data_IF_223774973938
#
_entry.id   IF_223774973938
#
_cell.length_a   1.000
_cell.length_b   1.000
_cell.length_c   1.000
_cell.angle_alpha   90.00
_cell.angle_beta   90.00
_cell.angle_gamma   90.00
#
_symmetry.space_group_name_H-M   'P 1'
#
loop_
_entity.id
_entity.type
_entity.pdbx_description
1 polymer ?
#
# COMPACT_ATOMS: atom_id res chain seq x y z
N UNK A 1 -34.11 -6.15 13.25
CA UNK A 1 -33.48 -6.70 12.11
C UNK A 1 -32.02 -7.09 12.48
N UNK A 2 -32.10 -8.64 12.37
CA UNK A 2 -30.79 -9.37 12.62
C UNK A 2 -30.19 -9.43 11.28
N UNK A 3 -29.35 -9.12 11.22
CA UNK A 3 -28.37 -9.35 10.20
C UNK A 3 -28.10 -10.54 9.82
N UNK A 4 -29.02 -11.43 8.73
CA UNK A 4 -27.93 -12.92 8.74
C UNK A 4 -26.97 -12.90 7.97
N UNK A 5 -25.46 -13.17 8.85
CA UNK A 5 -24.23 -13.31 8.73
C UNK A 5 -24.02 -14.64 7.68
N UNK A 6 -24.12 -14.28 6.25
CA UNK A 6 -23.99 -15.41 5.16
C UNK A 6 -22.57 -16.01 5.39
N UNK A 7 -22.55 -17.57 6.24
CA UNK A 7 -21.39 -17.83 6.61
C UNK A 7 -20.40 -18.76 5.25
N UNK A 8 -20.92 -18.49 4.12
CA UNK A 8 -20.09 -18.59 2.83
C UNK A 8 -19.22 -17.37 2.59
N UNK A 9 -20.12 -16.05 2.61
CA UNK A 9 -19.19 -15.26 1.91
C UNK A 9 -17.57 -14.93 3.31
N UNK A 10 -18.07 -14.80 4.14
CA UNK A 10 -16.82 -15.03 5.28
C UNK A 10 -15.67 -16.34 5.26
N UNK A 11 -15.79 -17.41 4.92
CA UNK A 11 -14.94 -17.93 4.65
C UNK A 11 -14.43 -18.25 3.18
N UNK A 12 -15.20 -17.23 2.16
CA UNK A 12 -14.89 -17.18 1.03
C UNK A 12 -13.62 -15.78 1.08
N UNK A 13 -14.09 -14.71 1.59
CA UNK A 13 -13.37 -13.56 2.20
C UNK A 13 -12.25 -13.92 3.02
N UNK A 14 -12.02 -15.09 3.52
CA UNK A 14 -10.29 -15.76 4.50
C UNK A 14 -9.94 -16.32 3.12
N UNK A 15 -10.25 -17.13 2.49
CA UNK A 15 -9.44 -17.59 1.51
C UNK A 15 -8.53 -16.50 0.18
N UNK A 16 -10.11 -15.77 -0.09
CA UNK A 16 -9.19 -14.86 -0.95
C UNK A 16 -7.94 -13.92 0.08
N UNK A 17 -8.15 -13.13 0.97
CA UNK A 17 -7.41 -12.54 2.07
C UNK A 17 -5.82 -13.77 2.21
N UNK A 18 -6.00 -15.10 2.67
CA UNK A 18 -5.00 -15.79 2.85
C UNK A 18 -4.04 -16.00 1.61
N UNK A 19 -4.54 -15.98 0.27
CA UNK A 19 -4.24 -16.44 -0.94
C UNK A 19 -3.14 -15.08 -1.73
N UNK A 20 -3.91 -13.92 -1.19
CA UNK A 20 -3.16 -12.67 -1.09
C UNK A 20 -1.85 -12.08 -0.36
N UNK A 21 -2.41 -12.30 1.20
CA UNK A 21 -1.08 -12.33 1.86
C UNK A 21 -0.32 -13.20 1.51
N UNK A 22 -0.43 -14.86 1.20
CA UNK A 22 0.72 -15.46 1.08
C UNK A 22 1.64 -15.12 0.00
N UNK A 23 0.49 -14.44 -1.47
CA UNK A 23 1.23 -14.30 -2.65
C UNK A 23 1.92 -13.49 -2.00
N UNK A 24 1.69 -11.98 -1.14
CA UNK A 24 2.41 -11.12 -0.63
C UNK A 24 3.90 -11.45 0.17
N UNK A 25 3.40 -12.64 0.69
CA UNK A 25 4.30 -12.79 1.50
C UNK A 25 5.98 -13.83 0.67
N UNK A 26 5.83 -14.19 -0.71
CA UNK A 26 6.72 -14.54 -1.67
C UNK A 26 7.75 -13.89 -2.18
N UNK A 27 7.16 -12.16 -2.02
CA UNK A 27 7.84 -11.58 -2.89
C UNK A 27 9.28 -11.26 -2.67
N UNK A 28 9.37 -11.40 -1.14
CA UNK A 28 10.82 -11.25 -0.42
C UNK A 28 12.17 -12.45 -1.15
N UNK A 29 11.32 -13.16 -1.65
CA UNK A 29 12.06 -14.32 -2.35
C UNK A 29 12.39 -14.50 -3.98
N UNK A 30 10.89 -13.87 -4.08
CA UNK A 30 11.34 -13.50 -6.08
C UNK A 30 11.90 -12.58 -6.18
N UNK A 31 11.84 -11.31 -5.66
CA UNK A 31 12.63 -10.02 -5.94
C UNK A 31 14.27 -10.44 -5.99
N UNK A 32 15.01 -10.99 -5.48
CA UNK A 32 16.54 -11.31 -5.50
C UNK A 32 17.02 -12.44 -6.75
N UNK A 33 15.78 -12.84 -6.98
CA UNK A 33 15.82 -13.84 -8.88
C UNK A 33 15.84 -12.98 -10.00
N UNK A 34 15.44 -11.75 -9.74
CA UNK A 34 15.28 -10.64 -10.67
C UNK A 34 16.35 -9.94 -11.21
N UNK A 35 17.73 -10.72 -10.06
CA UNK A 35 19.09 -9.98 -10.37
C UNK A 35 19.37 -10.22 -11.90
N UNK A 36 19.94 -9.46 -12.88
CA UNK A 36 20.60 -8.28 -12.49
C UNK A 36 19.58 -6.54 -12.59
N UNK A 37 18.82 -7.12 -13.03
CA UNK A 37 17.51 -6.14 -12.66
C UNK A 37 17.39 -5.19 -11.68
N UNK A 38 17.80 -3.94 -11.70
CA UNK A 38 17.44 -2.87 -10.75
C UNK A 38 15.98 -2.64 -10.41
N UNK A 39 15.95 -2.14 -9.15
CA UNK A 39 14.71 -1.61 -8.70
C UNK A 39 13.86 -1.00 -9.44
N UNK A 40 14.54 0.11 -10.10
CA UNK A 40 13.76 1.14 -11.10
C UNK A 40 13.21 0.66 -11.91
N UNK A 41 14.19 -0.49 -12.50
CA UNK A 41 13.49 -1.28 -13.41
C UNK A 41 12.13 -2.28 -13.23
N UNK A 42 12.41 -2.91 -12.20
CA UNK A 42 11.14 -3.91 -12.00
C UNK A 42 10.31 -3.10 -11.51
N UNK A 43 10.11 -1.69 -10.85
CA UNK A 43 9.50 -0.68 -10.60
C UNK A 43 8.45 -0.72 -11.96
N UNK A 44 9.55 -0.19 -13.38
CA UNK A 44 8.54 0.19 -14.53
C UNK A 44 7.81 -0.76 -15.20
N UNK A 45 8.88 -2.37 -14.86
CA UNK A 45 7.87 -3.02 -15.82
C UNK A 45 6.61 -3.32 -15.01
N UNK A 46 6.55 -3.21 -13.39
CA UNK A 46 5.62 -3.65 -12.59
C UNK A 46 3.98 -2.65 -13.61
N UNK A 47 4.74 -1.25 -13.28
CA UNK A 47 3.81 0.06 -13.80
C UNK A 47 3.03 -0.48 -15.20
N UNK A 48 4.05 -0.77 -16.40
CA UNK A 48 3.67 -1.18 -17.45
C UNK A 48 2.36 -2.26 -17.67
N UNK A 49 2.78 -3.30 -16.79
CA UNK A 49 1.98 -4.73 -16.71
C UNK A 49 0.52 -4.44 -15.94
N UNK A 50 0.56 -3.46 -14.61
CA UNK A 50 -0.41 -2.87 -14.30
C UNK A 50 -1.53 -2.42 -15.03
N UNK A 51 -0.93 -1.41 -15.81
CA UNK A 51 -1.65 -0.29 -16.50
C UNK A 51 -2.02 -1.51 -17.50
N UNK A 52 -1.32 -2.13 -18.41
CA UNK A 52 -2.06 -3.22 -19.35
C UNK A 52 -3.05 -3.59 -18.81
N UNK A 53 -2.99 -4.60 -17.80
CA UNK A 53 -3.77 -5.63 -17.16
C UNK A 53 -5.16 -4.99 -16.64
N UNK A 54 -4.79 -3.34 -16.10
CA UNK A 54 -6.24 -2.58 -15.60
C UNK A 54 -6.53 -1.85 -17.39
N UNK A 55 -5.73 -1.64 -18.05
CA UNK A 55 -6.68 -1.13 -19.41
C UNK A 55 -7.78 -2.42 -19.69
N UNK A 56 -7.13 -3.40 -19.49
CA UNK A 56 -8.09 -4.93 -20.26
C UNK A 56 -9.53 -4.75 -19.23
N UNK A 57 -9.30 -4.88 -17.53
CA UNK A 57 -10.18 -5.15 -17.16
C UNK A 57 -11.22 -3.68 -17.42
N UNK A 58 -10.76 -2.84 -17.50
CA UNK A 58 -11.87 -1.14 -17.25
C UNK A 58 -12.46 -1.34 -19.15
N UNK A 59 -11.88 -2.24 -20.03
CA UNK A 59 -12.24 -2.18 -20.74
C UNK A 59 -13.63 -3.06 -21.03
N UNK A 60 -13.46 -4.34 -20.72
CA UNK A 60 -13.91 -5.56 -20.44
C UNK A 60 -15.44 -5.28 -19.49
N UNK A 61 -15.16 -4.50 -17.94
CA UNK A 61 -16.25 -3.78 -17.31
C UNK A 61 -16.66 -2.54 -18.00
N UNK A 62 -16.90 -2.21 -18.96
CA UNK A 62 -17.36 -0.93 -19.73
C UNK A 62 -17.14 0.35 -18.77
N UNK A 63 -15.89 0.34 -17.98
CA UNK A 63 -15.80 1.64 -17.03
C UNK A 63 -14.71 2.72 -17.18
N UNK A 64 -14.62 2.60 -18.53
CA UNK A 64 -14.04 3.90 -19.59
C UNK A 64 -14.51 5.38 -19.62
N UNK A 65 -16.25 5.18 -19.04
CA UNK A 65 -16.64 6.32 -19.25
C UNK A 65 -16.33 7.20 -17.82
N UNK A 66 -16.30 6.39 -16.91
CA UNK A 66 -15.61 7.28 -15.83
C UNK A 66 -14.53 7.97 -15.64
N UNK A 67 -13.68 7.81 -16.41
CA UNK A 67 -12.79 8.63 -16.78
C UNK A 67 -12.98 9.99 -17.36
N UNK A 68 -14.31 10.13 -17.66
CA UNK A 68 -14.50 11.53 -18.30
C UNK A 68 -15.19 12.85 -17.16
N UNK A 69 -15.86 12.36 -16.24
CA UNK A 69 -16.32 12.78 -15.13
C UNK A 69 -15.47 13.12 -14.12
N UNK A 70 -14.02 12.87 -14.09
CA UNK A 70 -12.93 13.63 -13.21
C UNK A 70 -12.57 14.84 -13.14
N UNK A 71 -13.23 15.11 -11.76
CA UNK A 71 -12.28 16.94 -11.56
C UNK A 71 -11.06 16.81 -11.11
N UNK A 72 -10.35 18.26 -11.48
CA UNK A 72 -9.29 18.38 -11.31
C UNK A 72 -9.02 18.27 -9.42
N UNK A 73 -9.62 18.32 -8.72
CA UNK A 73 -9.40 17.64 -7.49
C UNK A 73 -8.88 15.97 -7.23
N UNK A 74 -9.43 15.28 -7.84
CA UNK A 74 -9.49 13.66 -7.93
C UNK A 74 -8.34 13.45 -8.79
N UNK A 75 -7.51 14.40 -9.87
CA UNK A 75 -6.57 13.96 -10.54
C UNK A 75 -5.51 14.36 -9.76
N UNK A 76 -5.43 15.57 -9.10
CA UNK A 76 -4.47 15.43 -7.68
C UNK A 76 -4.54 14.97 -7.12
N UNK A 77 -5.39 14.35 -6.29
CA UNK A 77 -5.68 13.22 -5.24
C UNK A 77 -4.70 11.70 -5.94
N UNK A 78 -5.23 11.46 -6.98
CA UNK A 78 -4.81 10.32 -7.94
C UNK A 78 -3.01 10.53 -8.56
N UNK A 79 -2.95 11.38 -8.63
CA UNK A 79 -1.06 12.03 -8.88
C UNK A 79 -0.53 11.56 -7.38
N UNK A 80 -0.99 11.94 -6.69
CA UNK A 80 -0.08 11.82 -4.83
C UNK A 80 -0.35 10.21 -4.44
N UNK A 81 -1.55 9.85 -4.82
CA UNK A 81 -1.77 8.45 -4.81
C UNK A 81 -0.39 7.78 -5.83
N UNK A 82 -0.31 7.68 -6.77
CA UNK A 82 0.65 7.44 -7.90
C UNK A 82 1.89 7.64 -7.15
N UNK A 83 2.22 9.05 -6.83
CA UNK A 83 3.78 8.88 -5.97
C UNK A 83 3.93 8.32 -5.26
N UNK A 84 2.91 8.40 -3.76
CA UNK A 84 3.40 7.42 -3.03
C UNK A 84 3.14 5.90 -3.30
N UNK A 85 2.62 5.53 -3.65
CA UNK A 85 2.62 4.12 -4.09
C UNK A 85 4.17 3.74 -4.48
N UNK A 86 4.76 4.85 -5.93
CA UNK A 86 6.01 4.37 -6.40
C UNK A 86 6.68 4.32 -5.44
N UNK A 87 7.13 5.56 -4.97
CA UNK A 87 8.01 5.54 -3.44
C UNK A 87 7.99 4.34 -2.50
N UNK A 88 6.60 3.83 -2.37
CA UNK A 88 6.82 2.91 -1.31
C UNK A 88 7.24 1.31 -2.46
N UNK A 89 6.96 1.26 -2.98
CA UNK A 89 7.12 -0.04 -4.18
C UNK A 89 9.10 0.07 -4.55
N UNK A 90 9.23 0.98 -4.89
CA UNK A 90 10.70 1.22 -5.06
C UNK A 90 11.51 0.66 -3.85
N UNK A 91 11.33 1.82 -2.42
CA UNK A 91 12.35 1.45 -1.62
C UNK A 91 11.77 0.07 -1.28
N UNK A 92 11.13 -0.86 -1.02
CA UNK A 92 10.45 -1.71 -0.78
C UNK A 92 11.20 -3.05 -1.57
N UNK A 93 11.62 -2.87 -2.79
CA UNK A 93 12.03 -3.66 -4.33
C UNK A 93 13.52 -3.32 -3.96
N UNK A 94 14.33 -1.82 -3.76
CA UNK A 94 15.40 -1.64 -3.06
C UNK A 94 15.49 -2.56 -1.91
N UNK A 95 15.13 -2.08 -0.91
CA UNK A 95 15.35 -2.91 0.67
C UNK A 95 15.41 -4.38 0.49
N UNK A 96 14.77 -4.96 -0.44
CA UNK A 96 14.49 -6.21 -0.53
C UNK A 96 15.71 -7.24 -1.09
N UNK A 97 16.02 -6.32 -2.30
CA UNK A 97 17.10 -6.71 -3.36
C UNK A 97 18.51 -6.39 -2.31
N UNK A 98 18.56 -5.56 -1.86
CA UNK A 98 19.85 -5.45 -1.01
C UNK A 98 20.24 -5.79 -0.09
N UNK A 99 19.10 -6.81 0.67
CA UNK A 99 19.28 -7.23 1.93
C UNK A 99 19.17 -7.11 3.27
N UNK A 100 17.46 -5.84 2.87
CA UNK A 100 17.34 -5.18 3.84
C UNK A 100 15.75 -5.88 4.27
N UNK A 101 15.63 -7.11 4.11
CA UNK A 101 14.09 -7.61 3.90
C UNK A 101 13.87 -7.82 6.11
N UNK A 102 14.62 -7.41 6.84
CA UNK A 102 13.77 -6.93 7.92
C UNK A 102 13.08 -5.66 8.21
N UNK A 103 14.34 -4.46 7.38
CA UNK A 103 13.43 -3.44 8.01
C UNK A 103 12.39 -3.20 7.15
N UNK A 104 12.61 -3.60 5.88
CA UNK A 104 11.24 -4.01 5.11
C UNK A 104 10.17 -4.32 5.62
N UNK A 105 9.93 -5.56 6.43
CA UNK A 105 8.94 -6.17 7.55
C UNK A 105 8.78 -5.51 8.28
N UNK A 106 9.79 -4.72 8.59
CA UNK A 106 9.52 -3.74 10.25
C UNK A 106 8.48 -2.75 9.44
N UNK A 107 8.89 -1.83 8.45
CA UNK A 107 7.68 -1.26 7.91
C UNK A 107 6.41 -1.76 7.47
N UNK A 108 6.34 -2.58 7.96
CA UNK A 108 4.61 -3.55 7.43
C UNK A 108 3.66 -3.46 8.61
N UNK A 109 4.75 -3.74 9.74
CA UNK A 109 4.69 -3.73 11.28
C UNK A 109 4.28 -2.31 11.75
N UNK A 110 5.07 -1.51 11.30
CA UNK A 110 4.85 0.07 11.92
C UNK A 110 3.61 0.14 11.02
N UNK A 111 3.39 0.42 9.84
CA UNK A 111 2.12 0.83 8.59
C UNK A 111 0.75 0.95 9.85
N UNK A 112 0.34 -0.19 10.41
CA UNK A 112 -0.98 0.18 11.30
C UNK A 112 -1.27 1.01 12.53
N UNK A 113 -0.16 1.35 12.90
CA UNK A 113 0.49 2.50 13.50
C UNK A 113 0.35 4.11 12.94
N UNK A 114 1.09 4.21 11.73
CA UNK A 114 0.64 5.23 11.09
C UNK A 114 -0.24 5.07 10.32
N UNK A 115 -0.91 4.63 9.68
CA UNK A 115 -2.40 4.54 9.90
C UNK A 115 -3.71 5.03 10.84
N UNK A 116 -3.35 4.68 11.56
CA UNK A 116 -3.96 5.00 13.18
C UNK A 116 -4.01 6.25 13.12
N UNK A 117 -2.58 6.80 13.21
CA UNK A 117 -2.30 8.07 13.78
C UNK A 117 -2.56 9.05 12.70
N UNK A 118 -2.51 8.90 11.23
CA UNK A 118 -3.07 9.68 10.55
C UNK A 118 -4.97 9.45 10.40
N UNK A 119 -5.29 8.56 10.77
CA UNK A 119 -7.11 9.04 11.23
C UNK A 119 -6.89 9.99 11.78
N UNK A 120 -6.45 9.63 13.16
CA UNK A 120 -6.26 10.69 14.30
C UNK A 120 -6.65 12.00 13.69
N UNK A 121 -5.50 12.09 13.65
CA UNK A 121 -5.02 13.64 13.08
C UNK A 121 -5.36 14.04 11.72
N UNK A 122 -5.86 13.19 10.85
CA UNK A 122 -6.64 14.02 9.02
C UNK A 122 -8.23 13.88 9.03
N UNK A 123 -8.49 12.38 10.28
CA UNK A 123 -9.94 12.84 10.28
C UNK A 123 -10.26 12.41 11.63
N UNK A 124 -10.12 13.00 12.51
CA UNK A 124 -10.57 13.55 13.36
C UNK A 124 -11.12 11.97 14.02
N UNK A 125 -10.61 10.92 14.17
CA UNK A 125 -11.09 9.75 14.07
C UNK A 125 -10.60 9.72 15.79
N UNK A 126 -11.56 9.02 17.34
CA UNK A 126 -11.16 9.10 18.01
C UNK A 126 -10.70 7.35 18.24
N UNK A 127 -9.40 7.35 18.90
CA UNK A 127 -8.96 5.82 19.53
C UNK A 127 -9.71 5.59 20.68
N UNK A 128 -9.93 4.42 20.67
CA UNK A 128 -10.48 3.17 21.90
C UNK A 128 -9.25 2.72 22.64
N UNK A 129 -9.22 2.75 23.89
CA UNK A 129 -8.32 2.85 24.71
C UNK A 129 -6.99 1.26 23.95
N UNK A 130 -7.86 0.28 23.95
CA UNK A 130 -7.29 -0.88 23.02
C UNK A 130 -6.41 -0.33 21.71
N UNK A 131 -6.81 0.29 21.17
CA UNK A 131 -6.10 1.01 19.66
C UNK A 131 -4.87 1.62 20.36
N UNK A 132 -5.41 2.73 21.23
CA UNK A 132 -4.29 3.62 22.18
C UNK A 132 -2.81 2.64 23.07
N UNK A 133 -3.42 1.56 23.27
CA UNK A 133 -2.42 0.92 23.90
C UNK A 133 -1.51 -0.10 23.10
N UNK A 134 -1.99 -0.48 21.99
CA UNK A 134 -1.38 -1.14 20.70
C UNK A 134 -0.55 0.43 19.99
N UNK A 135 -0.76 1.27 19.88
CA UNK A 135 0.37 2.49 19.57
C UNK A 135 1.21 2.59 20.25
N UNK A 136 1.46 2.58 21.61
CA UNK A 136 1.99 2.58 22.30
C UNK A 136 3.13 1.82 22.82
N UNK A 137 2.53 0.86 22.66
CA UNK A 137 3.30 -0.73 23.00
C UNK A 137 4.22 -0.72 21.61
N UNK A 138 3.67 -0.56 20.25
CA UNK A 138 4.52 -0.62 19.11
C UNK A 138 5.16 0.53 18.68
N UNK A 139 5.13 2.19 19.50
CA UNK A 139 5.72 3.12 19.59
C UNK A 139 7.28 3.01 20.57
N UNK A 140 7.12 2.23 21.35
CA UNK A 140 7.94 1.59 22.45
C UNK A 140 8.83 0.64 22.00
N UNK A 141 8.29 -0.39 21.30
CA UNK A 141 9.35 -1.08 20.28
C UNK A 141 10.13 -0.44 19.40
N UNK A 142 9.76 0.31 18.36
CA UNK A 142 10.23 1.00 17.53
C UNK A 142 11.55 1.72 18.29
N UNK A 143 10.90 2.46 19.14
CA UNK A 143 11.82 3.53 20.34
C UNK A 143 13.00 2.12 20.28
N UNK A 144 12.61 1.03 21.14
CA UNK A 144 13.70 0.18 21.69
C UNK A 144 14.50 -0.23 20.86
N UNK A 145 14.29 -0.62 19.32
CA UNK A 145 14.89 -0.98 18.16
C UNK A 145 15.71 0.16 17.83
N UNK A 146 15.20 1.44 17.84
CA UNK A 146 16.02 2.50 17.71
C UNK A 146 17.42 2.59 18.52
N UNK A 147 17.15 2.72 19.93
CA UNK A 147 18.27 2.91 20.51
C UNK A 147 19.50 1.62 20.34
N UNK A 148 18.88 0.21 20.55
CA UNK A 148 19.64 -0.72 20.75
C UNK A 148 20.58 -1.26 19.11
N UNK A 149 19.82 -1.18 17.99
CA UNK A 149 20.43 -0.72 16.46
C UNK A 149 21.31 0.62 16.61
N UNK A 150 21.13 1.68 17.53
CA UNK A 150 21.72 2.86 17.50
C UNK A 150 21.27 3.39 15.76
N UNK A 151 20.59 3.03 15.37
CA UNK A 151 19.93 3.95 13.84
C UNK A 151 18.62 4.20 14.10
N UNK A 152 18.12 5.01 13.21
CA UNK A 152 16.91 4.95 12.97
C UNK A 152 16.33 4.04 11.80
N UNK A 153 15.38 3.61 12.10
CA UNK A 153 14.63 2.65 10.75
C UNK A 153 14.45 3.07 9.72
N UNK A 154 14.85 4.44 9.03
CA UNK A 154 14.96 4.70 7.97
C UNK A 154 13.77 4.20 6.70
N UNK A 155 14.09 2.74 6.37
CA UNK A 155 13.44 2.05 5.53
C UNK A 155 12.09 1.79 6.26
N UNK A 156 11.91 1.18 6.82
CA UNK A 156 11.12 0.90 7.41
C UNK A 156 9.85 2.40 7.69
N UNK A 157 10.09 3.56 8.15
CA UNK A 157 9.45 4.22 8.49
C UNK A 157 9.09 5.26 7.29
N UNK A 158 9.83 5.49 5.82
CA UNK A 158 9.47 5.38 4.74
C UNK A 158 8.25 4.82 4.09
N UNK A 159 8.61 3.18 3.92
CA UNK A 159 7.33 2.44 3.76
C UNK A 159 6.03 2.25 4.95
N UNK A 160 6.14 2.53 6.00
CA UNK A 160 5.16 3.14 6.56
C UNK A 160 4.37 3.78 6.38
N UNK A 161 5.52 5.12 6.21
CA UNK A 161 4.62 6.56 5.98
C UNK A 161 3.78 6.52 4.20
N UNK A 162 4.39 6.50 3.58
CA UNK A 162 4.19 6.39 2.33
C UNK A 162 2.60 5.25 2.29
N UNK A 163 2.31 4.10 2.60
CA UNK A 163 1.85 3.54 2.48
C UNK A 163 0.66 3.73 3.11
N UNK A 164 0.71 4.18 4.37
CA UNK A 164 -0.26 4.83 5.21
C UNK A 164 -0.72 6.32 4.72
N UNK A 165 -0.29 7.19 4.42
CA UNK A 165 -0.77 8.18 3.47
C UNK A 165 -1.04 8.01 2.19
N UNK A 166 -0.67 6.63 1.49
CA UNK A 166 -1.24 6.54 0.20
C UNK A 166 -2.90 5.57 0.72
N UNK A 167 -2.62 5.40 1.51
CA UNK A 167 -4.05 4.87 2.03
C UNK A 167 -4.98 5.53 2.44
N UNK A 168 -4.39 7.04 3.17
CA UNK A 168 -5.27 8.06 3.35
C UNK A 168 -6.15 8.69 1.90
N UNK A 169 -5.25 8.71 0.92
CA UNK A 169 -5.43 9.86 -0.41
C UNK A 169 -6.54 9.02 -0.46
N UNK A 170 -6.52 7.56 -0.90
CA UNK A 170 -7.56 6.60 -1.73
C UNK A 170 -8.80 6.78 -0.72
N UNK A 171 -8.61 6.79 0.63
CA UNK A 171 -10.13 6.64 1.15
C UNK A 171 -10.70 7.52 1.16
N UNK A 172 -10.23 8.93 0.45
CA UNK A 172 -10.63 10.07 -0.34
C UNK A 172 -10.62 10.17 -1.52
N UNK A 173 -10.69 9.31 -2.31
CA UNK A 173 -10.47 9.42 -3.87
C UNK A 173 -12.20 8.87 -4.17
N UNK A 174 -13.12 9.63 -4.48
CA UNK A 174 -14.46 9.34 -5.44
C UNK A 174 -14.73 8.80 -6.37
N UNK A 175 -13.54 7.60 -6.55
CA UNK A 175 -13.68 7.04 -7.81
C UNK A 175 -13.21 5.61 -7.15
N UNK A 176 -13.97 4.34 -8.74
CA UNK A 176 -14.29 2.77 -8.21
C UNK A 176 -12.48 2.48 -8.06
N UNK A 177 -12.36 1.74 -7.05
CA UNK A 177 -10.69 1.08 -6.78
C UNK A 177 -10.10 0.25 -8.33
N UNK A 178 -11.06 0.15 -9.39
CA UNK A 178 -10.01 -0.62 -10.54
C UNK A 178 -9.79 0.37 -10.93
N UNK A 179 -10.38 1.33 -11.18
CA UNK A 179 -10.32 3.12 -12.05
C UNK A 179 -9.49 3.49 -11.59
N UNK A 180 -9.19 4.08 -10.49
CA UNK A 180 -8.04 4.72 -9.25
C UNK A 180 -6.75 3.87 -9.83
N UNK A 181 -6.58 2.62 -9.51
CA UNK A 181 -5.12 1.62 -9.67
C UNK A 181 -4.53 2.21 -11.18
N UNK A 182 -5.36 1.93 -12.27
CA UNK A 182 -5.48 2.01 -13.38
C UNK A 182 -4.92 3.55 -14.07
N UNK A 183 -5.49 4.30 -13.41
CA UNK A 183 -5.22 5.45 -13.63
C UNK A 183 -4.04 6.01 -12.89
N UNK A 184 -3.53 5.23 -11.38
CA UNK A 184 -2.45 5.45 -11.38
C UNK A 184 -1.38 5.01 -11.53
N UNK A 185 -1.22 4.15 -12.57
CA UNK A 185 -0.50 3.18 -13.32
C UNK A 185 -0.31 3.93 -14.62
N UNK A 186 -1.28 5.11 -15.17
CA UNK A 186 -1.44 5.37 -16.19
C UNK A 186 -0.43 6.77 -16.13
N UNK A 187 -0.51 7.36 -14.73
CA UNK A 187 0.38 8.46 -14.38
C UNK A 187 1.77 8.67 -14.13
N UNK A 188 2.20 7.16 -13.39
CA UNK A 188 3.63 6.77 -13.39
C UNK A 188 3.86 6.22 -14.58
N UNK A 189 3.44 5.82 -15.44
CA UNK A 189 4.31 5.35 -17.08
C UNK A 189 5.06 6.27 -17.20
N UNK A 190 5.04 7.40 -17.65
CA UNK A 190 5.63 8.56 -18.19
C UNK A 190 7.53 8.82 -17.43
N UNK A 191 7.33 8.33 -16.51
CA UNK A 191 8.44 8.38 -15.25
C UNK A 191 9.26 7.03 -15.74
#
# INVERSE_FOLDING_TARGET
MTEQRDPGGRTSGLLYGLGAYGAWGLYPAYFPLLKPAGAVEVLAHRIVWTLLLMAVVLVVMRKLSDLRSLTRRTWLLLAAASVLICVNWLVYVWAVSNGHVVDAALGYFINPLVTVLIGVVFFGERLHRAQLAAVLIAAAGVAILTVTTGRIPAIALVLAISFGLYGAVKKVVPVDPRVSVGLEAAIAAPF
#
